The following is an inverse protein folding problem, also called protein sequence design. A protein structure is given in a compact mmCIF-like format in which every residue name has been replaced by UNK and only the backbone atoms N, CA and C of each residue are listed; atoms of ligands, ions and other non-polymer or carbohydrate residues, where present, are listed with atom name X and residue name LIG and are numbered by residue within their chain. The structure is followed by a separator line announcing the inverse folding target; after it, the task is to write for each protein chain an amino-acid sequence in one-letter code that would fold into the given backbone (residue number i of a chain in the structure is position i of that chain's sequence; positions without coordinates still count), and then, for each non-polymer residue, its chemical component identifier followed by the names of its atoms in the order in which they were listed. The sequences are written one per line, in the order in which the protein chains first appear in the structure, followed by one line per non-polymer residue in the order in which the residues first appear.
data_IF_707938148426
#
_entry.id   IF_707938148426
#
_cell.length_a   1.000
_cell.length_b   1.000
_cell.length_c   1.000
_cell.angle_alpha   90.00
_cell.angle_beta   90.00
_cell.angle_gamma   90.00
#
_symmetry.space_group_name_H-M   'P 1'
#
loop_
_entity.id
_entity.type
_entity.pdbx_description
1 polymer ?
#
# COMPACT_ATOMS: atom_id res chain seq x y z
N UNK A 1 34.00 -83.19 -10.04
CA UNK A 1 34.10 -81.59 -11.50
C UNK A 1 33.12 -80.71 -11.39
N UNK A 2 32.66 -79.90 -10.33
CA UNK A 2 31.55 -78.67 -10.80
C UNK A 2 32.15 -77.29 -10.81
N UNK A 3 31.71 -76.71 -11.99
CA UNK A 3 32.07 -75.82 -12.73
C UNK A 3 31.37 -74.23 -11.88
N UNK A 4 31.35 -73.28 -11.15
CA UNK A 4 30.83 -72.50 -10.46
C UNK A 4 30.97 -71.22 -11.70
N UNK A 5 30.00 -70.68 -12.42
CA UNK A 5 29.84 -69.46 -13.41
C UNK A 5 29.28 -67.98 -12.14
N UNK A 6 30.64 -67.79 -11.80
CA UNK A 6 30.39 -65.99 -11.45
C UNK A 6 29.90 -65.37 -12.15
N UNK A 7 28.75 -65.07 -12.13
CA UNK A 7 27.72 -63.55 -13.00
C UNK A 7 28.43 -62.82 -11.68
N UNK A 8 29.03 -61.85 -12.79
CA UNK A 8 29.19 -60.08 -12.55
C UNK A 8 28.20 -59.38 -12.54
N UNK A 9 27.67 -58.85 -11.59
CA UNK A 9 26.56 -57.59 -11.85
C UNK A 9 26.83 -56.40 -12.01
N UNK A 10 27.09 -55.80 -13.71
CA UNK A 10 27.37 -54.48 -13.48
C UNK A 10 26.44 -53.11 -13.03
N UNK A 11 26.67 -52.61 -11.94
CA UNK A 11 25.55 -51.40 -11.62
C UNK A 11 25.45 -50.17 -12.07
N UNK A 12 25.06 -50.22 -13.72
CA UNK A 12 25.25 -49.10 -14.15
C UNK A 12 24.40 -47.72 -13.37
N UNK A 13 25.10 -46.79 -12.67
CA UNK A 13 24.96 -45.31 -12.28
C UNK A 13 24.60 -44.25 -13.59
N UNK A 14 23.17 -44.06 -13.51
CA UNK A 14 22.89 -43.30 -14.11
C UNK A 14 23.22 -41.99 -13.66
N UNK A 15 24.02 -40.75 -13.46
CA UNK A 15 23.82 -39.66 -13.12
C UNK A 15 23.12 -38.64 -14.06
N UNK A 16 21.64 -38.48 -13.42
CA UNK A 16 20.80 -37.48 -13.91
C UNK A 16 21.62 -36.28 -13.74
N UNK A 17 21.54 -35.00 -14.99
CA UNK A 17 22.72 -33.75 -14.05
C UNK A 17 20.97 -32.53 -13.75
N UNK A 18 21.35 -32.02 -12.57
CA UNK A 18 20.19 -31.52 -11.62
C UNK A 18 21.01 -30.07 -12.59
N UNK A 19 19.36 -30.09 -13.59
CA UNK A 19 19.52 -28.23 -13.92
C UNK A 19 18.97 -27.73 -12.80
N UNK A 20 20.55 -26.79 -12.35
CA UNK A 20 19.79 -25.83 -11.61
C UNK A 20 19.63 -24.76 -12.18
N UNK A 21 17.61 -24.72 -11.74
CA UNK A 21 17.34 -23.82 -11.88
C UNK A 21 17.44 -22.45 -12.08
N UNK A 22 17.80 -21.58 -12.99
CA UNK A 22 18.54 -19.97 -12.48
C UNK A 22 17.23 -19.57 -12.22
N UNK A 23 17.71 -19.02 -10.94
CA UNK A 23 16.45 -17.96 -10.26
C UNK A 23 16.68 -17.02 -11.40
N UNK A 24 14.87 -16.20 -11.49
CA UNK A 24 14.82 -15.13 -12.49
C UNK A 24 16.05 -14.17 -12.03
N UNK A 25 16.69 -13.38 -13.27
CA UNK A 25 17.45 -12.32 -12.94
C UNK A 25 16.41 -11.10 -12.17
N UNK A 26 16.94 -10.72 -10.97
CA UNK A 26 16.01 -9.15 -10.44
C UNK A 26 15.52 -8.35 -11.66
N UNK A 27 14.49 -7.64 -11.85
CA UNK A 27 14.02 -6.44 -12.30
C UNK A 27 14.84 -5.44 -12.56
N UNK A 28 15.55 -4.98 -13.10
CA UNK A 28 15.62 -3.94 -13.68
C UNK A 28 15.11 -2.46 -13.82
N UNK A 29 14.59 -1.93 -12.33
CA UNK A 29 13.78 -0.75 -12.46
C UNK A 29 14.21 0.51 -12.73
N UNK A 30 15.69 0.88 -13.15
CA UNK A 30 16.41 2.13 -13.24
C UNK A 30 15.35 3.06 -14.35
N UNK A 31 15.33 1.69 -15.50
CA UNK A 31 14.28 3.10 -16.72
C UNK A 31 13.22 3.26 -15.89
N UNK A 32 12.11 3.03 -15.12
CA UNK A 32 11.00 3.53 -14.87
C UNK A 32 11.66 4.26 -13.36
N UNK A 33 12.41 4.26 -12.81
CA UNK A 33 12.75 5.40 -12.01
C UNK A 33 13.10 6.61 -13.28
N UNK A 34 14.00 6.59 -14.31
CA UNK A 34 14.24 7.60 -14.68
C UNK A 34 13.14 8.39 -15.75
N UNK A 35 11.86 7.62 -16.28
CA UNK A 35 10.44 7.63 -16.62
C UNK A 35 9.58 8.69 -15.67
N UNK A 36 9.49 8.29 -14.49
CA UNK A 36 9.04 9.30 -13.33
C UNK A 36 9.80 10.02 -12.94
N UNK A 37 10.93 10.31 -13.02
CA UNK A 37 12.08 11.10 -12.57
C UNK A 37 12.21 11.16 -10.95
N UNK A 38 12.03 9.84 -9.98
CA UNK A 38 12.26 9.50 -9.27
C UNK A 38 12.69 8.21 -8.49
N UNK A 39 12.92 7.62 -8.07
CA UNK A 39 13.08 6.47 -7.47
C UNK A 39 12.15 5.79 -6.30
N UNK A 40 11.72 4.82 -6.65
CA UNK A 40 10.90 3.93 -6.29
C UNK A 40 11.64 3.12 -5.35
N UNK A 41 10.85 1.80 -4.26
CA UNK A 41 11.02 0.92 -3.69
C UNK A 41 10.78 -0.15 -4.01
N UNK A 42 11.46 -1.35 -3.58
CA UNK A 42 10.27 -2.82 -3.29
C UNK A 42 10.31 -2.86 -1.96
N UNK A 43 8.93 -3.66 -2.56
CA UNK A 43 8.64 -4.00 -1.51
C UNK A 43 8.25 -5.39 -1.31
N UNK A 44 7.40 -6.36 -0.48
CA UNK A 44 7.32 -7.57 -0.03
C UNK A 44 6.05 -7.93 -0.95
N UNK A 45 6.33 -9.37 -1.98
CA UNK A 45 5.31 -9.26 -2.87
C UNK A 45 6.11 -8.90 -4.68
N UNK A 46 7.51 -8.58 -4.71
CA UNK A 46 7.86 -8.47 -5.61
C UNK A 46 7.49 -6.99 -6.36
N UNK A 47 6.75 -6.08 -5.51
CA UNK A 47 6.34 -5.10 -5.70
C UNK A 47 7.29 -4.10 -5.89
N UNK A 48 7.39 -3.17 -6.83
CA UNK A 48 8.31 -1.77 -7.23
C UNK A 48 7.56 -0.60 -7.00
N UNK A 49 7.80 0.39 -5.84
CA UNK A 49 6.33 1.06 -5.05
C UNK A 49 7.40 2.83 -4.97
N UNK A 50 6.14 3.89 -5.46
CA UNK A 50 7.01 5.22 -5.16
C UNK A 50 5.53 5.73 -4.76
N UNK A 51 6.14 6.72 -3.32
CA UNK A 51 5.55 7.57 -2.21
C UNK A 51 5.59 8.48 -3.56
N UNK A 52 4.54 9.75 -3.15
CA UNK A 52 4.35 10.85 -4.08
C UNK A 52 3.63 12.00 -2.76
N UNK A 53 4.27 11.75 -1.91
CA UNK A 53 2.87 12.85 -1.14
C UNK A 53 3.20 14.40 -1.50
N UNK A 54 1.74 14.98 -1.42
CA UNK A 54 1.44 16.02 -1.28
C UNK A 54 1.79 17.08 -0.61
N UNK A 55 3.14 17.39 -0.68
CA UNK A 55 3.23 18.33 0.02
C UNK A 55 3.09 19.89 -0.01
N UNK A 56 2.49 19.83 -1.04
CA UNK A 56 2.62 21.39 -1.23
C UNK A 56 0.81 21.91 -1.10
N UNK A 57 -0.07 21.01 -0.54
CA UNK A 57 -1.21 21.04 -0.12
C UNK A 57 -1.26 21.44 1.16
N UNK A 58 -2.16 22.10 1.89
CA UNK A 58 -2.38 22.61 3.57
C UNK A 58 -3.79 22.49 3.26
N UNK A 59 -4.42 21.10 3.96
CA UNK A 59 -5.34 20.85 4.13
C UNK A 59 -6.01 20.91 5.48
N UNK A 60 -7.40 20.69 5.79
CA UNK A 60 -8.09 20.77 7.23
C UNK A 60 -8.59 20.39 7.05
N UNK A 61 -9.28 19.57 8.47
CA UNK A 61 -10.63 18.96 8.40
C UNK A 61 -10.93 18.81 10.24
N UNK A 62 -11.92 19.35 10.70
CA UNK A 62 -12.42 19.76 11.97
C UNK A 62 -11.28 20.50 12.76
N UNK A 63 -10.39 21.23 12.23
CA UNK A 63 -9.37 22.45 12.55
C UNK A 63 -8.27 21.32 12.73
N UNK A 64 -8.28 20.36 12.62
CA UNK A 64 -6.58 19.10 12.30
C UNK A 64 -6.27 19.50 11.10
N UNK A 65 -4.96 20.10 10.96
CA UNK A 65 -3.59 20.42 9.71
C UNK A 65 -3.65 18.34 9.46
N UNK A 66 -3.83 18.12 8.12
CA UNK A 66 -3.63 16.54 7.47
C UNK A 66 -2.33 16.96 7.08
N UNK A 67 -1.42 15.91 7.83
CA UNK A 67 -0.14 15.78 7.32
C UNK A 67 0.09 14.97 6.03
N UNK A 68 1.02 15.27 5.10
CA UNK A 68 0.87 14.29 3.79
C UNK A 68 0.79 12.83 3.97
N UNK A 69 1.59 12.36 5.09
CA UNK A 69 1.42 10.63 6.11
C UNK A 69 0.50 10.03 6.05
N UNK A 70 -0.71 11.02 6.54
CA UNK A 70 -2.03 11.13 7.07
C UNK A 70 -2.70 10.69 6.12
N UNK A 71 -2.79 10.93 4.94
CA UNK A 71 -4.43 11.14 4.04
C UNK A 71 -3.87 11.76 2.60
N UNK A 72 -2.30 12.64 2.45
CA UNK A 72 -1.95 13.35 1.27
C UNK A 72 -1.17 12.73 0.53
N UNK A 73 -1.08 11.24 0.62
CA UNK A 73 -0.23 10.60 -0.29
C UNK A 73 -0.74 9.97 -1.47
N UNK A 74 0.22 10.72 -3.01
CA UNK A 74 -0.12 9.67 -3.56
C UNK A 74 0.70 8.98 -4.08
N UNK A 75 0.82 7.86 -4.79
CA UNK A 75 1.29 6.26 -4.97
C UNK A 75 1.09 5.79 -6.20
N UNK A 76 2.17 4.98 -7.01
CA UNK A 76 2.32 4.00 -7.92
C UNK A 76 2.93 3.41 -7.70
N UNK A 77 2.68 1.92 -7.77
CA UNK A 77 3.36 0.35 -7.40
C UNK A 77 3.56 -0.39 -9.13
N UNK A 78 4.40 -0.70 -8.97
CA UNK A 78 4.29 -1.79 -10.62
C UNK A 78 5.26 -2.86 -10.02
N UNK A 79 4.21 -4.61 -10.50
CA UNK A 79 4.87 -5.80 -10.20
C UNK A 79 4.63 -6.03 -11.63
N UNK A 80 6.09 -6.88 -11.54
CA UNK A 80 6.33 -7.58 -13.37
C UNK A 80 5.77 -9.44 -12.75
N UNK A 81 5.13 -9.36 -14.40
CA UNK A 81 3.37 -10.28 -14.32
C UNK A 81 3.99 -11.00 -15.60
N UNK A 82 5.48 -11.91 -15.65
CA UNK A 82 5.94 -12.51 -16.79
C UNK A 82 6.44 -11.52 -17.71
N UNK A 83 5.76 -11.31 -19.01
CA UNK A 83 6.63 -10.45 -19.79
C UNK A 83 5.72 -9.26 -19.69
N UNK A 84 4.88 -8.78 -18.60
CA UNK A 84 3.91 -7.34 -18.22
C UNK A 84 4.19 -7.04 -17.44
N UNK A 85 4.06 -5.79 -17.63
CA UNK A 85 3.81 -5.24 -15.86
C UNK A 85 2.24 -4.57 -15.44
N UNK A 86 2.09 -4.89 -14.38
CA UNK A 86 0.77 -4.42 -13.64
C UNK A 86 1.23 -3.07 -12.75
N UNK A 87 0.42 -2.02 -13.27
CA UNK A 87 0.68 -0.69 -12.54
C UNK A 87 -0.94 -0.54 -11.79
N UNK A 88 -0.80 -0.02 -10.71
CA UNK A 88 -1.63 0.27 -9.89
C UNK A 88 -1.04 1.55 -9.20
N UNK A 89 -1.99 2.79 -8.84
CA UNK A 89 -1.70 3.77 -8.13
C UNK A 89 -2.81 4.63 -7.29
N UNK A 90 -2.98 5.56 -6.69
CA UNK A 90 -3.57 6.65 -6.31
C UNK A 90 -3.14 8.08 -6.05
N UNK A 91 -3.91 8.93 -7.08
CA UNK A 91 -3.57 9.82 -7.31
C UNK A 91 -4.22 10.98 -6.04
N UNK A 92 -3.71 11.89 -5.36
CA UNK A 92 -4.36 13.19 -4.79
C UNK A 92 -4.33 14.39 -5.66
N UNK A 93 -5.38 14.58 -5.98
CA UNK A 93 -5.43 15.44 -6.85
C UNK A 93 -6.54 16.62 -6.18
N UNK A 94 -6.39 18.09 -6.78
CA UNK A 94 -7.52 19.37 -6.21
C UNK A 94 -8.34 19.10 -7.24
N UNK A 95 -9.47 19.90 -7.02
CA UNK A 95 -10.72 19.61 -7.95
C UNK A 95 -9.96 20.07 -9.37
N UNK A 96 -9.32 20.93 -9.69
CA UNK A 96 -8.85 22.06 -11.21
C UNK A 96 -8.16 20.67 -11.14
N UNK A 97 -7.24 20.00 -10.91
CA UNK A 97 -6.45 19.01 -11.19
C UNK A 97 -7.39 17.25 -11.93
N UNK A 98 -8.31 17.29 -11.63
CA UNK A 98 -8.87 16.30 -11.85
C UNK A 98 -9.42 15.76 -13.65
N UNK A 99 -10.12 16.66 -13.74
CA UNK A 99 -10.44 16.62 -15.53
C UNK A 99 -9.12 16.52 -16.34
N UNK A 100 -8.07 17.37 -16.25
CA UNK A 100 -6.88 17.56 -17.32
C UNK A 100 -6.18 16.11 -17.01
N UNK A 101 -5.77 15.57 -15.62
CA UNK A 101 -5.10 14.62 -15.39
C UNK A 101 -5.95 13.03 -16.04
N UNK A 102 -7.43 13.04 -15.64
CA UNK A 102 -8.40 12.09 -16.68
C UNK A 102 -8.28 11.56 -17.94
N UNK A 103 -8.70 12.98 -18.48
CA UNK A 103 -8.16 13.02 -20.18
C UNK A 103 -6.46 12.26 -20.57
N UNK A 104 -5.56 13.02 -19.79
CA UNK A 104 -4.05 12.24 -19.84
C UNK A 104 -4.04 11.40 -19.82
N UNK A 105 -4.46 10.42 -18.74
CA UNK A 105 -4.83 8.93 -18.17
C UNK A 105 -5.27 8.30 -19.42
N UNK A 106 -6.38 9.04 -20.19
CA UNK A 106 -7.21 8.23 -20.89
C UNK A 106 -6.69 8.09 -22.34
N UNK A 107 -5.87 9.05 -22.76
CA UNK A 107 -5.23 9.35 -23.72
C UNK A 107 -3.81 8.18 -23.98
N UNK A 108 -3.24 8.53 -22.72
CA UNK A 108 -2.18 7.20 -22.65
C UNK A 108 -2.34 5.86 -22.66
N UNK A 109 -3.50 5.50 -22.45
CA UNK A 109 -4.00 4.16 -22.15
C UNK A 109 -4.01 3.53 -20.44
N UNK A 110 -4.05 4.53 -19.98
CA UNK A 110 -4.14 4.27 -18.39
C UNK A 110 -5.24 4.57 -18.17
N UNK A 111 -5.24 3.56 -17.50
CA UNK A 111 -7.71 3.14 -16.93
C UNK A 111 -7.64 4.00 -14.99
N UNK A 112 -8.91 4.62 -15.56
CA UNK A 112 -9.40 5.05 -14.27
C UNK A 112 -10.50 4.19 -13.57
N UNK A 113 -10.03 3.55 -11.99
CA UNK A 113 -10.73 2.29 -11.70
C UNK A 113 -11.71 3.20 -10.38
N UNK A 114 -11.60 3.90 -10.30
CA UNK A 114 -12.36 5.41 -9.14
C UNK A 114 -11.77 6.58 -8.69
N UNK A 115 -13.26 7.30 -8.77
CA UNK A 115 -12.67 8.79 -8.35
C UNK A 115 -13.63 9.08 -6.92
N UNK A 116 -13.10 8.91 -5.72
CA UNK A 116 -13.62 9.15 -4.47
C UNK A 116 -13.01 10.52 -3.54
N UNK A 117 -13.05 10.84 -2.63
CA UNK A 117 -12.50 11.64 -1.60
C UNK A 117 -12.11 10.37 -0.05
N UNK A 118 -11.19 10.87 0.69
CA UNK A 118 -10.81 10.27 1.36
C UNK A 118 -11.42 10.69 3.00
N UNK A 119 -11.88 12.04 2.79
CA UNK A 119 -11.93 12.70 4.19
C UNK A 119 -13.41 13.97 3.36
N UNK A 120 -14.28 14.14 4.41
CA UNK A 120 -15.75 14.32 4.22
C UNK A 120 -15.14 16.11 5.16
N UNK A 121 -15.86 16.90 4.23
CA UNK A 121 -15.68 18.85 4.86
C UNK A 121 -14.33 18.98 5.47
N UNK A 122 -13.28 18.45 4.41
CA UNK A 122 -11.96 19.10 4.61
C UNK A 122 -12.46 20.36 3.45
N UNK A 123 -11.01 20.86 3.78
CA UNK A 123 -10.62 22.57 2.88
C UNK A 123 -9.10 22.24 2.77
N UNK A 124 -8.86 22.92 1.63
CA UNK A 124 -9.52 22.49 0.23
C UNK A 124 -10.01 21.30 -0.02
N UNK A 125 -10.84 21.04 -0.82
CA UNK A 125 -11.46 19.73 -1.16
C UNK A 125 -10.55 18.54 -2.07
N UNK A 126 -10.05 17.62 -1.66
CA UNK A 126 -9.23 16.95 -1.97
C UNK A 126 -10.34 15.31 -2.98
N UNK A 127 -9.76 15.20 -3.85
CA UNK A 127 -9.73 13.92 -4.46
C UNK A 127 -8.90 12.87 -4.93
N UNK A 128 -9.63 11.80 -5.15
CA UNK A 128 -8.42 10.67 -5.07
C UNK A 128 -8.47 9.91 -6.16
N UNK A 129 -7.59 9.78 -7.34
CA UNK A 129 -8.02 8.56 -8.39
C UNK A 129 -7.25 7.56 -8.49
N UNK A 130 -8.04 6.23 -8.53
CA UNK A 130 -7.51 4.88 -8.81
C UNK A 130 -7.14 4.88 -10.00
N UNK A 131 -5.94 4.53 -10.38
CA UNK A 131 -5.39 3.76 -11.58
C UNK A 131 -4.70 2.94 -11.54
N UNK A 132 -4.91 2.28 -12.98
CA UNK A 132 -4.78 0.81 -13.41
C UNK A 132 -4.06 0.67 -14.63
N UNK A 133 -3.52 -0.14 -15.03
CA UNK A 133 -3.16 -0.98 -16.30
C UNK A 133 -1.75 -2.19 -16.17
N UNK A 134 -2.26 -2.25 -17.38
CA UNK A 134 -1.09 -3.39 -18.03
C UNK A 134 -0.52 -3.09 -19.22
N UNK A 135 0.76 -3.98 -19.27
CA UNK A 135 2.15 -3.43 -20.43
C UNK A 135 3.32 -3.54 -20.06
N UNK A 136 4.35 -2.88 -20.86
CA UNK A 136 5.57 -2.37 -20.88
C UNK A 136 5.70 -1.17 -19.68
N UNK A 137 6.45 -1.81 -18.82
CA UNK A 137 6.81 -0.84 -17.21
C UNK A 137 6.98 0.47 -17.49
N UNK A 138 8.54 0.81 -18.33
CA UNK A 138 8.38 1.85 -18.68
C UNK A 138 7.61 3.00 -19.56
N UNK A 139 6.91 2.60 -20.47
CA UNK A 139 6.22 2.87 -21.43
C UNK A 139 4.46 3.38 -20.27
N UNK A 140 4.36 2.59 -19.33
CA UNK A 140 3.16 2.99 -18.18
C UNK A 140 3.77 3.93 -17.11
N UNK A 141 5.07 3.90 -16.48
CA UNK A 141 5.83 5.30 -16.15
C UNK A 141 5.78 6.35 -16.95
N UNK A 142 6.33 6.10 -18.19
CA UNK A 142 5.94 7.78 -18.73
C UNK A 142 5.05 7.98 -19.15
N UNK A 143 3.75 7.41 -19.19
CA UNK A 143 2.18 7.67 -19.33
C UNK A 143 1.73 8.38 -18.01
N UNK A 144 2.51 7.45 -17.17
CA UNK A 144 1.70 8.14 -15.59
C UNK A 144 2.90 9.57 -15.23
N UNK A 145 3.61 9.67 -15.88
CA UNK A 145 4.64 11.12 -15.02
C UNK A 145 4.13 12.04 -16.43
N UNK A 146 3.20 11.81 -17.50
CA UNK A 146 2.69 12.63 -18.40
C UNK A 146 1.53 13.76 -17.83
N UNK A 147 1.12 12.58 -17.23
CA UNK A 147 -0.65 12.96 -16.31
C UNK A 147 -0.19 13.39 -14.68
N UNK A 148 0.79 13.54 -14.30
CA UNK A 148 1.53 14.01 -13.12
C UNK A 148 2.05 15.39 -13.24
N UNK A 149 2.36 15.53 -14.61
CA UNK A 149 3.02 16.92 -14.93
C UNK A 149 1.85 18.18 -14.94
N UNK A 150 0.85 17.43 -14.89
CA UNK A 150 -0.73 18.19 -15.04
C UNK A 150 -0.87 18.60 -13.31
N UNK A 151 -0.31 17.97 -12.81
CA UNK A 151 -0.61 18.66 -11.11
C UNK A 151 0.42 19.59 -10.31
N UNK A 152 0.64 19.58 -9.13
CA UNK A 152 1.26 20.20 -8.54
C UNK A 152 2.12 19.47 -7.59
N UNK A 153 2.06 17.78 -7.84
CA UNK A 153 2.75 17.15 -7.30
C UNK A 153 4.27 17.13 -7.22
N UNK A 154 4.85 17.22 -6.40
CA UNK A 154 6.33 17.75 -6.69
C UNK A 154 7.01 16.30 -7.08
N UNK A 155 8.39 17.48 -7.93
CA UNK A 155 8.89 16.41 -8.44
C UNK A 155 10.16 15.94 -8.19
N UNK A 156 10.46 14.67 -8.26
CA UNK A 156 10.70 13.50 -7.46
C UNK A 156 12.77 13.88 -6.62
N UNK A 157 13.07 15.23 -7.49
CA UNK A 157 14.64 15.82 -6.66
C UNK A 157 14.27 16.40 -5.69
N UNK A 158 14.28 15.28 -4.31
CA UNK A 158 14.56 15.49 -3.10
C UNK A 158 15.76 14.29 -2.73
N UNK A 159 16.83 14.62 -2.10
CA UNK A 159 17.63 13.43 -1.37
C UNK A 159 17.05 12.68 -0.58
N UNK A 160 17.37 11.37 -0.53
CA UNK A 160 17.03 10.15 0.05
C UNK A 160 16.49 10.66 1.49
N UNK A 161 15.59 10.79 2.33
CA UNK A 161 14.50 10.25 3.40
C UNK A 161 13.69 9.55 3.05
N UNK A 162 13.61 8.25 2.69
CA UNK A 162 12.68 7.82 2.26
C UNK A 162 12.34 6.60 3.50
N UNK A 163 11.27 6.55 4.13
CA UNK A 163 10.65 5.26 5.45
C UNK A 163 9.42 5.52 4.47
N UNK A 164 9.00 4.26 4.07
CA UNK A 164 7.82 3.50 3.26
C UNK A 164 8.06 2.37 4.20
N UNK A 165 7.14 1.62 5.35
CA UNK A 165 7.43 0.92 5.37
C UNK A 165 7.73 -0.10 4.92
N UNK A 166 8.34 -0.93 5.44
CA UNK A 166 9.48 -2.06 5.43
C UNK A 166 9.30 -3.22 6.23
N UNK A 167 8.65 -4.53 6.06
CA UNK A 167 9.00 -5.59 7.17
C UNK A 167 10.67 -6.45 7.28
N UNK A 168 11.12 -6.28 8.20
CA UNK A 168 12.40 -6.24 8.89
C UNK A 168 12.98 -7.43 8.10
N UNK A 169 13.89 -7.20 7.38
CA UNK A 169 15.34 -7.89 7.04
C UNK A 169 16.29 -7.44 7.93
N UNK A 170 17.02 -8.20 8.70
CA UNK A 170 17.95 -7.64 9.69
C UNK A 170 19.44 -7.39 8.71
N UNK A 171 19.84 -6.18 8.68
CA UNK A 171 20.82 -5.29 8.52
C UNK A 171 21.73 -4.22 9.50
N UNK A 172 22.60 -4.98 10.09
CA UNK A 172 24.01 -4.07 10.54
C UNK A 172 24.39 -2.93 10.13
N UNK A 173 23.89 -1.95 10.85
CA UNK A 173 24.81 -0.66 11.17
C UNK A 173 24.77 0.53 10.15
N UNK A 174 24.02 1.77 10.30
CA UNK A 174 24.38 2.87 10.37
C UNK A 174 23.52 3.79 11.65
N UNK A 175 24.26 4.68 12.02
CA UNK A 175 23.13 5.79 12.88
C UNK A 175 22.02 6.35 11.98
N UNK A 176 20.87 6.31 12.43
CA UNK A 176 19.85 6.85 11.97
C UNK A 176 20.05 7.87 12.35
N UNK A 177 20.05 9.35 11.79
CA UNK A 177 19.35 10.64 12.46
C UNK A 177 18.15 10.43 13.20
N UNK A 178 18.41 11.43 14.45
CA UNK A 178 17.46 10.98 15.66
C UNK A 178 16.05 11.56 14.96
N UNK A 179 15.54 11.27 14.56
CA UNK A 179 14.06 11.94 14.32
C UNK A 179 13.15 11.75 15.68
N UNK A 180 12.77 12.93 15.33
CA UNK A 180 11.99 13.99 16.89
C UNK A 180 11.20 12.10 17.21
N UNK A 181 10.93 12.14 18.38
CA UNK A 181 9.83 11.31 18.97
C UNK A 181 8.68 11.67 18.79
N UNK A 182 7.86 10.64 17.78
CA UNK A 182 6.57 10.88 18.07
C UNK A 182 5.92 11.07 19.61
N UNK A 183 4.56 12.05 19.72
CA UNK A 183 4.36 12.75 20.71
C UNK A 183 2.86 12.05 21.11
N UNK A 184 3.12 10.48 20.80
CA UNK A 184 1.91 9.59 21.00
C UNK A 184 2.45 8.07 21.54
N UNK A 185 1.10 7.76 22.93
CA UNK A 185 1.72 6.20 23.51
C UNK A 185 1.60 5.08 21.99
N UNK A 186 2.41 4.87 21.24
CA UNK A 186 2.23 4.05 20.10
C UNK A 186 2.45 2.24 20.79
N UNK A 187 3.29 2.30 21.61
CA UNK A 187 2.76 0.80 22.44
C UNK A 187 1.61 0.90 23.07
N UNK A 188 1.25 1.46 23.74
CA UNK A 188 -0.65 1.66 24.05
C UNK A 188 -1.41 1.66 22.90
N UNK A 189 -1.36 2.34 21.62
CA UNK A 189 -1.98 2.21 20.56
C UNK A 189 -1.92 0.38 19.83
N UNK A 190 -0.48 -0.14 19.99
CA UNK A 190 -0.01 -1.46 19.29
C UNK A 190 -0.70 -2.27 20.20
N UNK A 191 -1.16 -2.35 21.41
CA UNK A 191 -1.38 -2.86 22.03
C UNK A 191 -3.13 -3.29 22.13
N UNK A 192 -3.64 -1.97 21.71
CA UNK A 192 -5.03 -1.93 21.97
C UNK A 192 -5.66 -2.52 20.43
N UNK A 193 -4.90 -1.90 19.70
CA UNK A 193 -5.02 -2.25 17.77
C UNK A 193 -4.53 -4.08 17.83
N UNK A 194 -3.80 -4.56 18.34
CA UNK A 194 -3.07 -5.67 18.32
C UNK A 194 -1.96 -6.02 17.17
N UNK A 195 -1.82 -5.20 16.59
CA UNK A 195 -0.71 -5.01 15.42
C UNK A 195 0.75 -3.96 15.83
N UNK A 196 1.91 -4.44 15.14
CA UNK A 196 3.02 -3.71 15.63
C UNK A 196 3.11 -2.42 14.43
N UNK A 197 2.83 -0.92 14.66
CA UNK A 197 3.23 0.27 13.45
C UNK A 197 4.18 0.26 13.59
N UNK A 198 4.25 1.52 12.59
CA UNK A 198 5.92 2.10 11.79
C UNK A 198 5.47 3.40 12.66
N UNK A 199 6.58 4.29 13.14
CA UNK A 199 6.47 5.84 12.70
C UNK A 199 7.05 6.43 11.45
N UNK A 200 6.31 6.57 10.39
CA UNK A 200 7.18 7.42 9.24
C UNK A 200 6.47 8.36 9.66
N UNK A 201 7.40 10.09 9.30
CA UNK A 201 7.42 11.51 9.04
C UNK A 201 6.53 11.62 10.36
N UNK A 202 6.64 11.29 11.68
CA UNK A 202 5.67 11.77 12.48
C UNK A 202 4.36 10.74 12.37
N UNK A 203 3.77 9.84 11.59
CA UNK A 203 2.53 9.22 11.97
C UNK A 203 2.70 8.05 12.19
N UNK A 204 2.14 7.24 13.19
CA UNK A 204 2.48 6.11 13.16
C UNK A 204 1.22 4.95 12.39
N UNK A 205 1.67 4.41 11.14
CA UNK A 205 1.16 3.54 10.64
C UNK A 205 1.06 2.04 10.66
N UNK A 206 -0.31 1.47 10.42
CA UNK A 206 0.10 -0.16 9.89
C UNK A 206 -0.90 -0.22 8.87
N UNK A 207 -0.12 -2.29 8.12
CA UNK A 207 -0.78 -2.29 7.17
C UNK A 207 -1.14 -3.80 7.43
N UNK A 208 -2.34 -3.82 7.39
CA UNK A 208 -2.94 -5.47 7.76
C UNK A 208 -3.69 -5.89 6.44
N UNK A 209 -2.62 -7.17 6.42
CA UNK A 209 -2.99 -7.74 4.84
C UNK A 209 -3.89 -8.52 5.43
N UNK A 210 -5.30 -8.97 4.33
CA UNK A 210 -6.68 -10.26 4.64
C UNK A 210 -5.86 -11.27 4.24
N UNK A 211 -6.46 -12.50 4.17
CA UNK A 211 -5.92 -13.93 4.53
C UNK A 211 -6.68 -14.41 3.28
N UNK A 212 -7.17 -13.60 2.74
CA UNK A 212 -7.44 -14.38 0.96
C UNK A 212 -6.77 -13.62 0.04
N UNK A 213 -6.11 -14.50 -0.92
CA UNK A 213 -5.79 -14.28 -1.80
C UNK A 213 -5.97 -13.41 -3.13
N UNK A 214 -5.70 -12.33 -3.20
CA UNK A 214 -6.49 -11.38 -4.49
C UNK A 214 -5.88 -11.82 -5.49
N UNK A 215 -6.59 -11.40 -6.31
CA UNK A 215 -6.44 -11.56 -8.34
C UNK A 215 -6.67 -10.58 -8.93
N UNK A 216 -6.07 -10.14 -9.78
CA UNK A 216 -7.18 -9.35 -11.18
C UNK A 216 -6.33 -9.84 -12.18
N UNK A 217 -7.06 -9.93 -13.56
CA UNK A 217 -6.57 -10.46 -15.11
C UNK A 217 -5.79 -11.74 -14.65
N UNK A 218 -6.17 -12.60 -13.64
CA UNK A 218 -5.52 -14.18 -13.04
C UNK A 218 -4.02 -13.65 -12.56
N UNK A 219 -3.67 -12.59 -12.11
CA UNK A 219 -2.57 -11.97 -11.94
C UNK A 219 -2.75 -11.78 -9.74
N UNK A 220 -1.78 -11.84 -9.34
CA UNK A 220 -2.04 -11.92 -7.65
C UNK A 220 -1.32 -10.01 -7.25
N UNK A 221 -2.57 -9.91 -6.82
CA UNK A 221 -2.57 -8.47 -6.43
C UNK A 221 -1.85 -8.46 -4.82
N UNK A 222 -0.81 -8.17 -4.56
CA UNK A 222 -0.09 -8.29 -2.85
C UNK A 222 -0.31 -7.50 -2.13
N UNK A 223 -0.77 -7.48 -1.01
CA UNK A 223 -1.27 -6.05 -0.47
C UNK A 223 -0.18 -5.18 -0.07
N UNK A 224 1.57 -4.80 -1.22
CA UNK A 224 1.58 -3.94 -0.97
C UNK A 224 1.53 -2.92 -2.29
N UNK A 225 0.11 -3.53 -2.70
CA UNK A 225 -0.23 -2.41 -4.16
C UNK A 225 -1.82 -2.39 -3.80
N UNK A 226 -1.89 -1.93 -2.27
CA UNK A 226 -2.93 -1.48 -2.03
C UNK A 226 -4.30 -2.64 -1.54
N UNK A 227 -3.93 -3.41 -1.20
CA UNK A 227 -5.30 -4.80 -0.39
C UNK A 227 -4.57 -4.63 0.65
N UNK A 228 -3.93 -4.14 1.51
CA UNK A 228 -4.00 -4.30 2.87
C UNK A 228 -4.73 -2.78 3.53
N UNK A 229 -5.56 -3.09 4.48
CA UNK A 229 -6.19 -2.26 5.22
C UNK A 229 -5.25 -1.28 6.01
N UNK A 230 -5.16 -0.40 5.46
CA UNK A 230 -3.92 0.67 6.56
C UNK A 230 -4.72 1.67 7.26
N UNK A 231 -4.21 1.93 8.02
CA UNK A 231 -4.85 2.96 9.83
C UNK A 231 -3.40 3.54 9.88
N UNK A 232 -4.00 4.85 10.12
CA UNK A 232 -2.50 6.11 10.39
C UNK A 232 -2.96 6.80 11.44
N UNK A 233 -2.28 7.18 12.16
CA UNK A 233 -2.65 7.96 13.96
C UNK A 233 -1.50 9.10 13.42
N UNK A 234 -1.89 10.34 13.33
CA UNK A 234 -1.39 11.47 13.41
C UNK A 234 -1.51 12.65 15.18
N UNK A 235 -0.70 12.67 15.37
CA UNK A 235 -0.57 13.37 17.08
C UNK A 235 -1.22 14.42 16.96
N UNK A 236 -2.35 14.89 17.30
CA UNK A 236 -2.99 16.20 17.72
C UNK A 236 -2.90 16.93 19.22
N UNK A 237 -2.10 15.64 20.26
CA UNK A 237 -1.40 16.74 21.41
C UNK A 237 -2.55 16.20 22.41
N UNK A 238 -1.50 16.15 23.43
CA UNK A 238 -2.64 15.64 24.85
C UNK A 238 -3.22 13.84 24.58
N UNK A 239 -2.45 13.02 24.18
CA UNK A 239 -2.46 11.78 23.73
C UNK A 239 -3.83 11.60 22.88
N UNK A 240 -4.13 12.50 21.80
CA UNK A 240 -4.91 12.62 21.36
C UNK A 240 -3.87 12.24 19.80
N UNK A 241 -5.08 11.43 18.78
CA UNK A 241 -4.49 11.16 17.44
C UNK A 241 -5.64 11.90 16.54
N UNK A 242 -5.59 12.34 15.40
CA UNK A 242 -6.73 12.49 14.20
C UNK A 242 -6.05 11.15 13.48
N UNK A 243 -6.94 9.95 13.14
CA UNK A 243 -6.94 8.93 12.74
C UNK A 243 -7.63 9.27 11.14
N UNK A 244 -6.84 8.54 10.06
CA UNK A 244 -7.55 8.60 8.34
C UNK A 244 -6.88 6.67 8.50
N UNK A 245 -7.17 6.00 7.25
CA UNK A 245 -7.06 4.49 6.64
C UNK A 245 -8.18 4.19 5.46
N UNK A 246 -7.71 3.20 5.60
CA UNK A 246 -8.14 2.34 4.52
C UNK A 246 -8.84 0.88 4.82
N UNK A 247 -9.78 0.47 4.97
CA UNK A 247 -10.34 -0.90 5.25
C UNK A 247 -10.68 -1.37 3.48
N UNK A 248 -10.05 -2.79 4.12
CA UNK A 248 -10.27 -3.58 2.62
C UNK A 248 -11.30 -5.07 3.01
N UNK A 249 -12.34 -4.71 2.40
CA UNK A 249 -13.35 -5.60 2.91
C UNK A 249 -13.91 -6.14 1.47
N UNK A 250 -14.43 -7.77 1.69
CA UNK A 250 -15.26 -8.03 1.37
C UNK A 250 -16.76 -7.82 1.35
N UNK A 251 -17.98 -7.67 0.67
CA UNK A 251 -19.28 -7.46 0.55
C UNK A 251 -20.11 -7.50 1.93
N UNK A 252 -20.26 -8.82 2.73
CA UNK A 252 -20.37 -9.06 3.95
C UNK A 252 -20.03 -8.51 4.82
N UNK A 253 -18.80 -8.14 4.84
CA UNK A 253 -17.93 -6.88 5.85
C UNK A 253 -18.19 -5.66 5.69
N UNK A 254 -18.81 -5.09 5.42
CA UNK A 254 -18.80 -3.75 4.68
C UNK A 254 -19.86 -3.42 5.85
N UNK A 255 -20.97 -3.91 5.73
CA UNK A 255 -22.32 -3.34 6.71
C UNK A 255 -21.13 -3.66 8.68
N UNK A 256 -20.93 -4.51 8.70
CA UNK A 256 -20.75 -5.13 10.16
C UNK A 256 -19.60 -4.16 10.61
N UNK A 257 -18.56 -3.49 9.78
CA UNK A 257 -17.05 -2.62 9.77
C UNK A 257 -18.02 -1.40 10.02
N UNK A 258 -18.79 -0.74 9.16
CA UNK A 258 -19.58 0.69 9.59
C UNK A 258 -20.29 0.12 10.96
N UNK A 259 -21.14 -0.48 11.14
CA UNK A 259 -21.36 -0.85 12.62
C UNK A 259 -20.20 -0.21 13.88
N UNK A 260 -19.44 -1.20 13.67
CA UNK A 260 -17.89 -1.21 14.94
C UNK A 260 -17.65 -0.20 14.78
N UNK A 261 -17.34 0.95 13.82
CA UNK A 261 -16.55 2.24 13.48
C UNK A 261 -17.23 3.16 14.00
N UNK A 262 -18.91 2.95 14.05
CA UNK A 262 -19.79 3.98 14.60
C UNK A 262 -19.93 3.78 15.95
N UNK A 263 -20.18 2.81 16.52
CA UNK A 263 -20.34 2.43 17.49
C UNK A 263 -19.00 2.97 18.70
N UNK A 264 -17.87 3.41 18.06
CA UNK A 264 -16.83 3.86 18.93
C UNK A 264 -16.41 5.50 18.38
N UNK A 265 -17.09 5.97 17.88
CA UNK A 265 -17.79 7.14 16.98
C UNK A 265 -16.45 7.79 16.17
N UNK A 266 -15.72 6.60 15.03
CA UNK A 266 -15.45 6.79 14.43
C UNK A 266 -16.14 6.87 12.94
N UNK A 267 -15.85 7.49 12.31
CA UNK A 267 -16.70 8.47 10.92
C UNK A 267 -16.27 7.52 10.00
N UNK A 268 -17.16 7.30 9.15
CA UNK A 268 -17.39 6.51 7.79
C UNK A 268 -17.31 7.31 6.29
N UNK A 269 -16.27 7.55 6.18
CA UNK A 269 -15.91 9.05 4.78
C UNK A 269 -16.47 8.33 3.69
N UNK A 270 -15.94 7.13 3.30
CA UNK A 270 -16.55 7.17 1.88
C UNK A 270 -16.41 5.34 1.55
N UNK A 271 -17.38 4.89 1.13
CA UNK A 271 -17.14 3.02 0.42
C UNK A 271 -16.98 3.12 -1.05
N UNK A 272 -15.97 2.37 -1.60
CA UNK A 272 -15.10 2.86 -3.15
C UNK A 272 -14.57 1.44 -3.35
N UNK A 273 -14.30 1.34 -4.58
CA UNK A 273 -13.35 0.27 -5.41
C UNK A 273 -12.43 0.64 -5.63
N UNK A 274 -11.05 -0.33 -5.68
CA UNK A 274 -9.66 0.34 -5.93
C UNK A 274 -9.62 -0.27 -7.46
N UNK A 275 -9.66 -1.37 -7.90
CA UNK A 275 -9.92 -2.61 -8.99
C UNK A 275 -11.58 -2.76 -9.57
N UNK A 276 -12.10 -3.09 -10.89
CA UNK A 276 -13.31 -3.60 -11.53
C UNK A 276 -12.99 -4.65 -11.67
N UNK A 277 -12.64 -5.81 -11.71
CA UNK A 277 -12.44 -6.84 -12.29
C UNK A 277 -11.92 -8.09 -11.11
N UNK A 278 -11.53 -7.51 -9.68
CA UNK A 278 -10.47 -8.10 -9.09
C UNK A 278 -11.32 -9.59 -8.49
N UNK A 279 -10.84 -10.92 -8.00
CA UNK A 279 -11.39 -11.89 -7.00
C UNK A 279 -10.72 -11.74 -5.92
N UNK A 280 -11.09 -12.31 -4.52
CA UNK A 280 -13.05 -11.52 -4.62
C UNK A 280 -12.80 -10.30 -5.05
N UNK A 281 -14.04 -10.18 -5.21
CA UNK A 281 -14.72 -8.32 -5.31
C UNK A 281 -14.50 -7.75 -4.01
N UNK A 282 -13.45 -6.42 -3.63
CA UNK A 282 -13.14 -5.79 -2.68
C UNK A 282 -13.77 -4.40 -2.82
N UNK A 283 -14.30 -4.30 -1.46
CA UNK A 283 -14.70 -2.79 -0.88
C UNK A 283 -13.91 -2.25 -0.41
N UNK A 284 -13.84 -0.74 -0.11
CA UNK A 284 -12.85 -0.01 0.38
C UNK A 284 -13.73 1.25 1.03
N UNK A 285 -12.88 1.02 2.46
CA UNK A 285 -14.08 2.18 3.27
C UNK A 285 -12.41 2.84 4.27
N UNK A 286 -12.77 4.48 4.00
CA UNK A 286 -12.05 5.11 4.25
C UNK A 286 -13.17 6.05 5.67
N UNK A 287 -12.13 6.17 6.95
CA UNK A 287 -12.79 6.52 7.89
C UNK A 287 -11.96 7.69 8.84
N UNK A 288 -12.78 8.52 9.52
CA UNK A 288 -12.10 9.92 10.65
C UNK A 288 -12.22 9.71 11.55
N UNK A 289 -11.80 10.13 12.45
CA UNK A 289 -12.24 10.62 13.80
C UNK A 289 -10.67 11.16 14.35
N UNK A 290 -10.97 12.09 15.78
CA UNK A 290 -9.55 12.84 16.33
C UNK A 290 -9.86 12.71 17.78
N UNK A 291 -9.65 11.75 18.51
CA UNK A 291 -10.03 11.59 20.05
C UNK A 291 -8.99 10.97 20.93
N UNK A 292 -9.12 10.88 21.65
CA UNK A 292 -7.96 9.87 22.52
C UNK A 292 -7.35 8.73 21.58
N UNK A 293 -5.96 8.17 21.49
CA UNK A 293 -5.42 7.38 20.19
C UNK A 293 -5.66 6.06 20.70
N UNK A 294 -5.79 5.66 22.37
CA UNK A 294 -5.87 4.44 22.59
C UNK A 294 -7.57 3.85 22.25
N UNK A 295 -8.24 4.40 22.55
CA UNK A 295 -9.87 4.88 22.82
C UNK A 295 -10.33 4.21 20.90
N UNK A 296 -9.36 5.13 20.25
CA UNK A 296 -9.53 5.10 18.41
C UNK A 296 -9.31 3.53 18.36
N UNK A 297 -7.82 3.35 18.94
CA UNK A 297 -7.38 1.75 18.51
C UNK A 297 -7.84 0.59 18.74
N UNK A 298 -9.19 0.47 20.22
CA UNK A 298 -10.03 -0.24 20.41
C UNK A 298 -10.97 -0.18 19.34
N UNK A 299 -11.68 0.95 19.17
CA UNK A 299 -12.46 0.97 18.08
C UNK A 299 -12.28 0.28 16.51
N UNK A 300 -10.82 0.57 15.96
CA UNK A 300 -10.33 0.35 14.70
C UNK A 300 -10.28 -0.94 15.10
N UNK A 301 -9.46 -2.01 16.21
CA UNK A 301 -9.77 -2.73 16.65
C UNK A 301 -11.24 -4.10 16.52
N UNK A 302 -11.74 -3.42 17.00
CA UNK A 302 -13.25 -3.98 17.03
C UNK A 302 -13.98 -4.03 15.69
N UNK A 303 -13.81 -3.08 14.68
CA UNK A 303 -13.65 -2.91 13.18
C UNK A 303 -13.00 -4.20 12.38
N UNK A 304 -11.87 -4.21 13.18
CA UNK A 304 -10.94 -5.19 12.09
C UNK A 304 -11.34 -6.54 12.62
N UNK A 305 -12.06 -7.16 13.83
CA UNK A 305 -13.02 -8.20 14.28
C UNK A 305 -13.97 -8.78 13.39
N UNK A 306 -14.10 -7.79 12.78
CA UNK A 306 -15.56 -7.94 11.45
C UNK A 306 -14.89 -8.28 10.18
N UNK A 307 -13.75 -8.73 10.37
CA UNK A 307 -12.62 -8.36 9.00
C UNK A 307 -12.56 -9.90 9.05
N UNK A 308 -12.10 -10.64 7.88
CA UNK A 308 -10.82 -11.70 7.53
C UNK A 308 -9.55 -11.13 7.69
N UNK A 309 -9.18 -10.39 8.28
CA UNK A 309 -7.92 -9.76 8.06
C UNK A 309 -6.68 -11.12 9.18
N UNK A 310 -5.83 -10.92 8.51
CA UNK A 310 -4.55 -11.73 9.13
C UNK A 310 -4.99 -11.19 11.06
N UNK A 311 -4.69 -12.30 11.48
CA UNK A 311 -4.86 -11.94 13.18
C UNK A 311 -3.81 -11.75 13.83
N UNK A 312 -3.64 -10.76 14.38
CA UNK A 312 -2.05 -10.19 15.24
C UNK A 312 -2.04 -11.27 15.80
N UNK A 313 -0.53 -11.53 15.74
CA UNK A 313 0.28 -12.63 16.45
C UNK A 313 0.29 -12.86 18.33
N UNK A 314 -0.48 -13.72 18.45
CA UNK A 314 -0.51 -13.92 19.97
C UNK A 314 0.37 -14.04 20.75
N UNK A 315 0.83 -12.61 21.50
CA UNK A 315 1.91 -12.84 22.41
C UNK A 315 2.15 -13.90 23.77
#
# INVERSE_FOLDING_TARGET
MKLQALCTTVLLIVVTPLLAQQLPAATDWKPVDAALGRSGQMQPGDVYKFAMPRKDLKVTKDGVTIAPGLALGSWAAFKKMGNETMLMGDLVLTEDEIEPVMLKLQQEGIEQTALHNHLLGETPRIMYMHVGGHGDAVKLATSLASALALTKTPSGSSPRTSNVAEAPAPTTGAPAATAKPIDLDTKGVEQALGFSGKVNGGILQFGIPRKEKITEGGMEVPPSMGTATAINFQPTGAGKAAISGDFVLLGDEVNPVIRALRAHGIEVEAVHNHMLTEQPHLYFMHFWANDDATKLAQGLRAALDETNSVKAATR
#
